data_IF_511798499273
#
_entry.id   IF_511798499273
#
_cell.length_a   1.000
_cell.length_b   1.000
_cell.length_c   1.000
_cell.angle_alpha   90.00
_cell.angle_beta   90.00
_cell.angle_gamma   90.00
#
_symmetry.space_group_name_H-M   'P 1'
#
loop_
_entity.id
_entity.type
_entity.pdbx_description
1 polymer ?
#
# COMPACT_ATOMS: atom_id res chain seq x y z
N UNK A 1 12.52 -12.13 22.24
CA UNK A 1 12.06 -11.16 21.83
C UNK A 1 11.41 -11.60 20.56
N UNK A 2 9.83 -11.62 20.62
CA UNK A 2 8.88 -12.03 19.32
C UNK A 2 9.32 -10.81 18.31
N UNK A 3 9.13 -10.71 17.29
CA UNK A 3 8.84 -9.67 16.04
C UNK A 3 7.96 -10.04 15.13
N UNK A 4 6.47 -9.36 14.47
CA UNK A 4 6.17 -9.29 13.67
C UNK A 4 6.17 -8.88 12.36
N UNK A 5 6.72 -8.66 11.26
CA UNK A 5 7.12 -8.03 10.22
C UNK A 5 5.86 -8.26 9.03
N UNK A 6 5.03 -7.16 9.02
CA UNK A 6 3.89 -7.03 7.86
C UNK A 6 4.04 -6.16 7.20
N UNK A 7 3.08 -6.79 5.91
CA UNK A 7 2.86 -5.75 4.79
C UNK A 7 1.81 -5.16 4.94
N UNK A 8 1.50 -3.93 4.04
CA UNK A 8 0.05 -2.94 4.37
C UNK A 8 -1.16 -3.19 3.42
N UNK A 9 -1.12 -3.21 2.09
CA UNK A 9 -2.50 -3.23 1.27
C UNK A 9 -2.24 -4.80 0.96
N UNK A 10 -3.49 -5.25 0.80
CA UNK A 10 -3.62 -6.57 0.60
C UNK A 10 -3.69 -7.64 1.65
N UNK A 11 -3.23 -6.85 2.59
CA UNK A 11 -2.87 -7.97 3.84
C UNK A 11 -3.50 -7.01 5.02
N UNK A 12 -3.23 -5.84 5.48
CA UNK A 12 -3.69 -5.18 7.01
C UNK A 12 -5.05 -4.52 6.30
N UNK A 13 -4.93 -4.37 5.06
CA UNK A 13 -6.06 -3.29 4.45
C UNK A 13 -6.40 -3.58 2.77
N UNK A 14 -7.10 -3.48 2.49
CA UNK A 14 -7.70 -3.85 1.03
C UNK A 14 -6.85 -3.28 0.35
N UNK A 15 -6.01 -3.91 -0.85
CA UNK A 15 -5.91 -3.58 -2.23
C UNK A 15 -6.27 -2.50 -2.87
N UNK A 16 -7.40 -2.34 -2.83
CA UNK A 16 -8.80 -1.72 -3.69
C UNK A 16 -8.36 -1.53 -4.98
N UNK A 17 -7.95 -2.69 -5.85
CA UNK A 17 -7.95 -2.70 -6.93
C UNK A 17 -9.20 -1.90 -8.26
N UNK A 18 -10.48 -2.64 -7.48
CA UNK A 18 -11.37 -1.38 -8.46
C UNK A 18 -11.71 -0.21 -8.34
N UNK A 19 -11.30 0.38 -6.87
CA UNK A 19 -11.00 1.25 -6.85
C UNK A 19 -9.90 2.44 -7.42
N UNK A 20 -9.00 1.98 -7.27
CA UNK A 20 -7.96 2.24 -7.74
C UNK A 20 -8.12 2.03 -9.65
N UNK A 21 -8.27 1.38 -10.33
CA UNK A 21 -8.81 1.55 -11.58
C UNK A 21 -9.48 2.80 -12.01
N UNK A 22 -10.85 2.41 -10.89
CA UNK A 22 -11.62 4.21 -11.20
C UNK A 22 -11.10 5.52 -10.78
N UNK A 23 -10.13 5.49 -9.95
CA UNK A 23 -9.21 6.65 -9.55
C UNK A 23 -8.68 6.77 -10.75
N UNK A 24 -7.60 5.60 -11.26
CA UNK A 24 -7.14 6.14 -12.34
C UNK A 24 -7.86 6.43 -13.66
N UNK A 25 -8.67 5.98 -13.56
CA UNK A 25 -9.43 6.62 -14.91
C UNK A 25 -9.69 8.10 -15.10
N UNK A 26 -10.02 8.39 -14.17
CA UNK A 26 -10.95 10.14 -13.50
C UNK A 26 -9.58 10.58 -13.32
N UNK A 27 -8.32 10.09 -12.90
CA UNK A 27 -6.84 11.33 -13.18
C UNK A 27 -6.35 11.42 -14.38
N UNK A 28 -6.60 9.87 -14.78
CA UNK A 28 -6.24 10.09 -16.53
C UNK A 28 -7.10 11.58 -17.05
N UNK A 29 -8.69 11.16 -17.13
CA UNK A 29 -9.51 12.50 -17.40
C UNK A 29 -9.27 13.64 -17.09
N UNK A 30 -8.96 14.01 -16.11
CA UNK A 30 -8.68 15.10 -15.51
C UNK A 30 -7.63 15.46 -15.76
N UNK A 31 -6.59 15.06 -16.15
CA UNK A 31 -4.91 15.52 -16.96
C UNK A 31 -4.35 15.50 -18.30
N UNK A 32 -5.91 15.44 -18.98
CA UNK A 32 -5.88 15.28 -20.27
C UNK A 32 -5.47 14.57 -21.29
N UNK A 33 -5.15 13.43 -20.46
CA UNK A 33 -4.69 12.08 -21.59
C UNK A 33 -5.96 10.73 -21.87
N UNK A 34 -5.59 10.11 -22.57
CA UNK A 34 -6.26 8.81 -23.06
C UNK A 34 -6.48 7.85 -20.90
N UNK A 35 -7.70 7.62 -20.91
CA UNK A 35 -7.84 6.97 -19.78
C UNK A 35 -6.98 5.69 -19.76
N UNK A 36 -6.60 4.99 -20.83
CA UNK A 36 -6.09 3.48 -20.99
C UNK A 36 -4.83 3.68 -20.78
N UNK A 37 -4.29 4.44 -21.79
CA UNK A 37 -2.98 5.11 -21.59
C UNK A 37 -2.14 5.15 -20.21
N UNK A 38 -2.70 6.01 -19.70
CA UNK A 38 -2.44 6.62 -18.53
C UNK A 38 -2.59 5.54 -17.23
N UNK A 39 -3.81 4.64 -17.27
CA UNK A 39 -3.72 3.16 -16.56
C UNK A 39 -2.12 2.41 -16.92
N UNK A 40 -2.15 2.20 -18.08
CA UNK A 40 -0.69 1.57 -18.67
C UNK A 40 0.05 1.98 -18.16
N UNK A 41 0.53 3.56 -18.62
CA UNK A 41 1.77 3.91 -18.14
C UNK A 41 2.31 4.30 -16.38
N UNK A 42 0.82 4.23 -15.33
CA UNK A 42 0.67 4.18 -14.36
C UNK A 42 1.01 2.93 -13.62
N UNK A 43 0.66 1.61 -14.32
CA UNK A 43 1.35 0.66 -13.54
C UNK A 43 2.73 0.03 -14.52
N UNK A 44 3.04 0.39 -15.12
CA UNK A 44 4.56 0.46 -15.70
C UNK A 44 5.19 0.99 -14.96
N UNK A 45 4.85 2.52 -14.26
CA UNK A 45 6.06 2.99 -13.50
C UNK A 45 5.86 2.60 -12.33
N UNK A 46 5.25 1.21 -11.44
CA UNK A 46 5.37 1.26 -10.29
C UNK A 46 6.44 1.11 -9.78
N UNK A 47 7.61 0.80 -10.20
CA UNK A 47 9.08 0.74 -9.37
C UNK A 47 9.67 1.90 -9.25
N UNK A 48 9.57 2.81 -10.07
CA UNK A 48 9.96 4.02 -10.35
C UNK A 48 9.11 5.09 -9.05
N UNK A 49 7.77 4.50 -8.99
CA UNK A 49 7.05 5.22 -7.91
C UNK A 49 7.58 4.66 -6.44
N UNK A 50 7.48 3.50 -6.54
CA UNK A 50 7.91 2.80 -5.45
C UNK A 50 9.23 3.05 -4.82
N UNK A 51 10.28 3.72 -5.61
CA UNK A 51 11.60 4.34 -5.25
C UNK A 51 11.47 5.33 -4.95
N UNK A 52 10.26 5.94 -5.08
CA UNK A 52 10.50 7.51 -4.67
C UNK A 52 11.14 8.57 -6.11
N UNK A 53 11.45 7.77 -6.90
CA UNK A 53 12.23 8.24 -8.73
C UNK A 53 11.56 9.86 -9.00
N UNK A 54 10.24 9.86 -8.96
CA UNK A 54 9.88 11.41 -8.89
C UNK A 54 9.70 12.42 -7.58
N UNK A 55 9.96 12.21 -6.82
CA UNK A 55 9.78 12.77 -5.52
C UNK A 55 8.49 12.94 -5.22
N UNK A 56 7.17 13.68 -5.29
CA UNK A 56 6.26 13.64 -4.96
C UNK A 56 5.16 12.99 -5.92
N UNK A 57 4.05 13.62 -5.41
CA UNK A 57 2.98 12.86 -6.22
C UNK A 57 2.58 13.56 -7.43
N UNK A 58 2.42 14.94 -7.14
CA UNK A 58 2.13 16.27 -8.21
C UNK A 58 3.41 15.52 -9.57
N UNK A 59 4.33 15.62 -9.02
CA UNK A 59 5.37 15.41 -10.15
C UNK A 59 5.47 14.21 -10.77
N UNK A 60 5.05 13.05 -10.15
CA UNK A 60 4.33 12.03 -10.37
C UNK A 60 3.41 11.84 -11.59
N UNK A 61 2.19 12.44 -11.35
CA UNK A 61 1.40 12.49 -12.08
C UNK A 61 1.29 13.10 -13.12
N UNK A 62 2.79 14.60 -13.11
CA UNK A 62 2.75 15.45 -14.58
C UNK A 62 3.67 14.58 -15.29
N UNK A 63 4.66 13.98 -14.97
CA UNK A 63 5.63 12.90 -15.68
C UNK A 63 4.81 12.01 -16.37
N UNK A 64 4.03 11.15 -15.10
CA UNK A 64 2.86 10.11 -16.34
C UNK A 64 2.23 10.71 -17.06
N UNK A 65 1.29 11.48 -17.14
CA UNK A 65 0.44 12.76 -17.99
C UNK A 65 1.03 12.91 -19.64
N UNK A 66 2.91 13.31 -19.10
CA UNK A 66 4.06 13.83 -20.65
C UNK A 66 4.03 12.63 -21.05
N UNK A 67 4.54 11.07 -20.54
CA UNK A 67 4.70 10.01 -21.29
C UNK A 67 3.18 9.54 -22.19
N UNK A 68 2.33 10.27 -21.65
CA UNK A 68 0.71 9.77 -22.21
C UNK A 68 0.27 11.22 -23.54
N UNK A 69 1.53 12.19 -23.21
CA UNK A 69 1.26 12.88 -24.34
C UNK A 69 0.93 14.48 -24.36
N UNK A 70 0.06 14.36 -22.73
CA UNK A 70 -0.08 15.32 -22.19
C UNK A 70 0.55 16.72 -21.78
N UNK A 71 -0.10 17.68 -21.63
CA UNK A 71 0.56 18.81 -21.17
C UNK A 71 -0.60 19.21 -20.20
N UNK A 72 -0.62 18.75 -18.83
CA UNK A 72 -1.48 19.25 -17.59
C UNK A 72 -1.27 20.37 -17.28
N UNK A 73 -1.85 21.63 -16.59
CA UNK A 73 -1.96 22.40 -16.04
C UNK A 73 -1.76 22.02 -14.86
N UNK A 74 -1.32 23.33 -13.97
CA UNK A 74 -0.92 22.67 -12.47
C UNK A 74 -2.18 22.81 -11.72
N UNK A 75 -3.25 23.24 -12.10
CA UNK A 75 -4.84 23.13 -11.83
C UNK A 75 -5.09 21.32 -11.62
N UNK A 76 -4.94 21.06 -13.27
CA UNK A 76 -5.38 19.66 -13.30
C UNK A 76 -4.46 18.69 -12.78
N UNK A 77 -3.04 19.27 -12.49
CA UNK A 77 -2.17 18.38 -11.43
C UNK A 77 -2.54 17.98 -9.98
N UNK A 78 -3.37 19.24 -9.46
CA UNK A 78 -3.95 19.14 -7.92
C UNK A 78 -4.88 19.11 -8.06
N UNK A 79 -5.87 18.67 -9.09
CA UNK A 79 -7.12 18.05 -8.95
C UNK A 79 -6.90 16.25 -8.68
N UNK A 80 -6.12 15.96 -9.74
CA UNK A 80 -5.44 14.60 -9.63
C UNK A 80 -5.50 14.25 -8.77
N UNK A 81 -4.20 15.15 -7.94
CA UNK A 81 -3.20 14.58 -7.00
C UNK A 81 -4.74 14.65 -5.88
N UNK A 82 -5.43 15.23 -5.41
CA UNK A 82 -6.70 15.70 -4.58
C UNK A 82 -7.17 13.92 -4.60
N UNK A 83 -7.75 13.59 -5.54
CA UNK A 83 -8.49 12.47 -6.22
C UNK A 83 -7.23 11.37 -5.75
N UNK A 84 -6.05 11.22 -5.72
CA UNK A 84 -5.23 10.03 -5.47
C UNK A 84 -5.41 10.11 -3.39
N UNK A 85 -4.92 11.36 -3.21
CA UNK A 85 -4.67 11.38 -1.95
C UNK A 85 -6.18 10.78 -0.95
N UNK A 86 -7.33 10.90 -1.95
CA UNK A 86 -8.38 10.88 -0.93
C UNK A 86 -8.72 9.68 -1.20
N UNK A 87 -8.44 8.63 -2.07
CA UNK A 87 -8.32 7.27 -2.23
C UNK A 87 -7.42 6.48 -1.09
N UNK A 88 -6.02 6.83 -1.07
CA UNK A 88 -5.32 6.74 0.23
C UNK A 88 -6.07 6.50 1.29
N UNK A 89 -6.35 7.87 1.80
CA UNK A 89 -7.03 8.10 2.94
C UNK A 89 -8.06 7.13 3.51
N UNK A 90 -9.32 7.13 2.44
CA UNK A 90 -10.03 6.13 2.36
C UNK A 90 -10.08 4.80 2.71
N UNK A 91 -8.48 4.50 1.47
CA UNK A 91 -8.36 2.60 1.84
C UNK A 91 -7.73 2.67 3.62
N UNK A 92 -6.85 3.58 3.91
CA UNK A 92 -6.06 3.55 5.12
C UNK A 92 -6.82 3.63 6.26
N UNK A 93 -8.44 4.18 6.43
CA UNK A 93 -9.48 4.51 6.94
C UNK A 93 -10.24 3.40 7.46
N UNK A 94 -10.13 2.61 6.46
CA UNK A 94 -11.17 1.28 6.23
C UNK A 94 -10.55 -0.09 6.75
N UNK A 95 -9.96 0.18 7.96
CA UNK A 95 -8.94 -0.81 8.74
C UNK A 95 -10.17 -2.20 8.82
N UNK A 96 -9.85 -3.64 8.58
CA UNK A 96 -11.57 -4.24 9.24
C UNK A 96 -10.83 -4.51 11.07
N UNK A 97 -12.08 -4.25 11.69
CA UNK A 97 -12.20 -4.49 13.24
C UNK A 97 -11.16 -5.23 13.85
N UNK A 98 -11.13 -6.92 12.91
CA UNK A 98 -10.37 -7.50 13.36
C UNK A 98 -9.06 -7.60 12.93
N UNK A 99 -8.59 -6.67 12.07
CA UNK A 99 -7.01 -6.55 11.94
C UNK A 99 -6.71 -5.47 13.20
N UNK A 100 -7.36 -4.47 13.40
CA UNK A 100 -6.97 -4.31 14.69
C UNK A 100 -6.96 -4.86 16.38
N UNK A 101 -7.70 -5.44 16.11
CA UNK A 101 -7.96 -6.48 17.39
C UNK A 101 -6.74 -7.35 17.14
N UNK A 102 -6.32 -8.13 16.64
CA UNK A 102 -5.07 -8.78 16.03
C UNK A 102 -4.09 -7.86 16.36
N UNK A 103 -3.73 -7.01 16.03
CA UNK A 103 -2.74 -6.36 16.15
C UNK A 103 -2.27 -5.90 17.74
N UNK A 104 -3.72 -5.46 18.33
CA UNK A 104 -3.78 -5.23 19.68
C UNK A 104 -3.16 -6.54 20.60
N UNK A 105 -3.72 -7.52 20.01
CA UNK A 105 -3.27 -8.66 20.88
C UNK A 105 -1.77 -8.68 20.86
N UNK A 106 -1.50 -9.17 19.27
CA UNK A 106 0.45 -8.65 19.51
C UNK A 106 0.70 -7.60 20.27
N UNK A 107 0.22 -6.83 20.68
CA UNK A 107 1.67 -5.91 21.36
C UNK A 107 0.69 -6.17 23.23
N UNK A 108 -0.31 -6.66 23.34
CA UNK A 108 -0.66 -7.02 24.89
C UNK A 108 0.19 -8.09 25.41
N UNK A 109 0.91 -9.11 24.35
CA UNK A 109 2.03 -10.42 24.64
C UNK A 109 3.04 -9.71 24.40
N UNK A 110 3.32 -8.36 24.42
CA UNK A 110 4.99 -8.28 24.01
C UNK A 110 5.54 -8.08 22.81
N UNK A 111 4.94 -8.61 21.83
CA UNK A 111 5.39 -8.53 20.72
C UNK A 111 5.97 -7.02 19.92
N UNK A 112 6.92 -7.11 19.24
CA UNK A 112 7.15 -5.92 18.93
C UNK A 112 6.64 -5.72 16.86
N UNK A 113 6.08 -5.17 16.49
CA UNK A 113 5.34 -4.68 15.00
C UNK A 113 6.29 -3.94 14.59
N UNK A 114 6.09 -4.25 13.14
CA UNK A 114 7.15 -3.39 12.29
C UNK A 114 6.15 -3.83 10.89
N UNK A 115 6.25 -2.66 10.00
CA UNK A 115 5.86 -2.49 8.79
C UNK A 115 6.89 -2.57 7.88
N UNK A 116 6.60 -3.26 6.41
CA UNK A 116 7.43 -3.43 5.38
C UNK A 116 7.04 -3.47 4.20
N UNK A 117 6.45 -2.14 3.66
CA UNK A 117 5.51 -1.90 2.38
C UNK A 117 5.87 -0.73 1.23
N UNK A 118 6.18 -1.84 0.14
CA UNK A 118 6.11 -1.36 -1.19
C UNK A 118 4.70 -0.13 -1.33
N UNK A 119 5.25 1.36 -1.32
CA UNK A 119 3.89 2.16 -0.99
C UNK A 119 4.63 3.43 -2.01
N UNK A 120 3.51 3.98 -2.58
CA UNK A 120 3.85 5.52 -3.46
C UNK A 120 3.71 6.32 -1.86
N UNK A 121 3.84 7.84 -2.55
CA UNK A 121 3.94 8.62 -1.86
C UNK A 121 2.89 9.36 -1.02
N UNK A 122 1.99 8.81 -1.47
CA UNK A 122 0.93 9.84 -0.81
C UNK A 122 0.25 8.90 0.33
N UNK A 123 0.19 7.69 0.16
CA UNK A 123 0.31 6.50 1.43
C UNK A 123 1.15 6.87 2.29
N UNK A 124 2.63 7.73 2.30
CA UNK A 124 3.31 7.67 3.58
C UNK A 124 2.89 8.79 4.17
N UNK A 125 2.72 9.73 3.43
CA UNK A 125 1.52 11.13 3.97
C UNK A 125 0.31 10.53 5.14
N UNK A 126 -0.04 9.84 4.75
CA UNK A 126 -1.40 8.95 5.30
C UNK A 126 -1.17 8.41 6.39
N UNK A 127 0.03 7.75 6.75
CA UNK A 127 0.21 6.57 7.34
C UNK A 127 0.11 7.29 8.93
N UNK A 128 0.55 8.43 9.25
CA UNK A 128 0.67 9.14 10.71
C UNK A 128 -0.98 9.47 10.94
N UNK A 129 -1.56 9.50 10.39
CA UNK A 129 -2.90 9.52 10.69
C UNK A 129 -3.90 8.35 11.10
N UNK A 130 -3.47 7.43 10.67
CA UNK A 130 -4.18 5.85 10.06
C UNK A 130 -4.49 5.09 11.75
N UNK A 131 -5.66 4.88 11.47
CA UNK A 131 -5.52 3.73 13.08
C UNK A 131 -4.61 2.78 13.26
N UNK A 132 -4.13 2.18 12.35
CA UNK A 132 -2.70 1.27 12.25
C UNK A 132 -1.24 1.57 12.81
N UNK A 133 -1.27 3.01 13.30
CA UNK A 133 -0.06 3.81 12.92
C UNK A 133 0.51 3.30 14.73
N UNK A 134 -0.41 3.25 15.26
CA UNK A 134 -0.14 3.39 16.63
C UNK A 134 0.17 1.57 17.38
N UNK A 135 0.34 0.70 16.58
CA UNK A 135 0.70 -0.36 16.79
C UNK A 135 1.99 -1.06 16.47
N UNK A 136 2.30 -0.16 15.35
CA UNK A 136 3.55 0.03 15.00
C UNK A 136 4.80 0.56 15.64
N UNK A 137 6.11 -0.19 15.56
CA UNK A 137 6.98 0.28 16.66
C UNK A 137 8.19 0.55 15.59
N UNK A 138 8.39 0.27 14.12
CA UNK A 138 8.80 0.72 12.90
C UNK A 138 7.87 0.17 11.71
N UNK A 139 8.34 1.27 10.89
CA UNK A 139 8.22 1.33 9.68
C UNK A 139 9.24 1.70 8.42
N UNK A 140 9.42 0.74 7.28
CA UNK A 140 10.36 1.02 6.29
C UNK A 140 9.29 0.76 4.55
N UNK A 141 9.14 2.11 4.70
CA UNK A 141 8.27 2.94 3.18
C UNK A 141 9.28 2.13 2.11
N UNK A 142 8.99 1.52 0.93
CA UNK A 142 10.08 1.60 0.08
C UNK A 142 10.36 2.87 -0.90
N UNK A 143 9.21 4.07 -0.66
CA UNK A 143 9.73 5.60 -0.92
C UNK A 143 10.27 6.17 -0.29
N UNK A 144 10.84 5.78 0.80
CA UNK A 144 11.88 6.16 1.87
C UNK A 144 12.89 5.53 1.97
N UNK A 145 12.93 4.24 2.45
CA UNK A 145 14.05 3.74 1.76
C UNK A 145 14.80 3.67 0.28
N UNK A 146 14.17 3.69 -0.95
CA UNK A 146 14.74 3.80 -2.53
C UNK A 146 14.79 2.39 -2.61
N UNK A 147 14.11 1.18 -1.64
CA UNK A 147 14.62 -0.20 -2.47
C UNK A 147 13.27 -1.50 -1.87
N UNK A 148 12.52 -2.05 -2.68
CA UNK A 148 11.62 -2.63 -2.90
C UNK A 148 11.95 -3.89 -1.85
N UNK A 149 10.95 -3.74 -1.19
CA UNK A 149 11.03 -5.15 0.30
C UNK A 149 11.45 -6.98 -0.11
N UNK A 150 11.62 -7.07 -1.09
CA UNK A 150 12.06 -8.72 -1.59
C UNK A 150 13.34 -9.65 -1.19
N UNK A 151 13.94 -8.19 -0.35
CA UNK A 151 15.49 -8.69 -0.33
C UNK A 151 15.72 -9.51 1.47
N UNK A 152 14.78 -9.46 2.00
CA UNK A 152 15.28 -9.68 3.43
C UNK A 152 15.21 -11.03 4.42
N UNK A 153 15.09 -12.32 3.89
CA UNK A 153 15.74 -13.22 3.96
C UNK A 153 14.70 -14.27 5.18
N UNK A 154 13.67 -13.30 5.25
CA UNK A 154 12.38 -13.58 6.62
C UNK A 154 11.77 -14.59 6.40
N UNK A 155 11.31 -15.18 7.07
CA UNK A 155 9.78 -15.83 7.43
C UNK A 155 8.45 -15.12 6.97
N UNK A 156 7.81 -15.45 6.15
CA UNK A 156 6.71 -15.12 5.27
C UNK A 156 5.81 -16.10 5.46
N UNK A 157 4.74 -15.27 5.70
CA UNK A 157 3.36 -15.92 5.50
C UNK A 157 2.21 -15.10 4.79
N UNK A 158 1.68 -15.66 3.70
CA UNK A 158 0.48 -14.63 3.15
C UNK A 158 -0.57 -14.89 3.22
N UNK A 159 -1.46 -13.95 3.13
CA UNK A 159 -3.09 -13.54 3.36
C UNK A 159 -3.52 -13.92 2.32
N UNK A 160 -4.47 -14.35 1.98
CA UNK A 160 -5.75 -14.54 0.78
C UNK A 160 -7.25 -13.41 0.89
N UNK A 161 -7.04 -12.81 1.95
CA UNK A 161 -7.89 -12.34 2.54
C UNK A 161 -8.30 -10.82 1.44
N UNK A 162 -7.56 -10.70 0.93
CA UNK A 162 -7.54 -9.09 -0.39
C UNK A 162 -7.39 -9.59 -2.07
N UNK A 163 -7.41 -11.35 -2.09
CA UNK A 163 -7.50 -12.17 -3.30
C UNK A 163 -6.37 -12.25 -3.90
N UNK A 164 -5.13 -12.13 -3.40
CA UNK A 164 -3.74 -12.04 -4.57
C UNK A 164 -3.67 -13.32 -5.19
N UNK A 165 -3.50 -13.56 -6.17
CA UNK A 165 -3.17 -14.79 -7.06
C UNK A 165 -1.61 -15.07 -7.03
N UNK A 166 -0.72 -14.48 -7.12
CA UNK A 166 0.49 -14.98 -7.28
C UNK A 166 0.83 -16.39 -7.23
N UNK A 167 1.05 -17.18 -8.10
CA UNK A 167 1.08 -18.76 -8.60
C UNK A 167 2.46 -19.08 -8.25
N UNK A 168 3.56 -17.79 -7.85
CA UNK A 168 4.96 -18.03 -7.43
C UNK A 168 5.20 -18.69 -5.91
N UNK A 169 3.93 -18.30 -5.23
CA UNK A 169 3.97 -18.46 -3.99
C UNK A 169 3.84 -19.91 -3.05
N UNK A 170 5.11 -20.16 -2.72
CA UNK A 170 5.17 -21.66 -1.98
C UNK A 170 5.26 -21.79 -0.58
N UNK A 171 4.95 -20.36 0.50
CA UNK A 171 4.85 -20.27 1.67
C UNK A 171 3.56 -20.49 2.17
N UNK A 172 3.30 -20.62 3.53
CA UNK A 172 2.36 -20.67 4.74
C UNK A 172 1.67 -19.42 4.30
N UNK A 173 0.03 -20.16 4.46
CA UNK A 173 -1.24 -19.27 3.54
C UNK A 173 -2.25 -18.95 5.02
N UNK A 174 -2.92 -18.11 5.60
CA UNK A 174 -4.02 -17.99 6.29
C UNK A 174 -4.78 -16.98 5.12
N UNK A 175 -6.37 -17.48 5.17
CA UNK A 175 -7.70 -16.65 4.56
C UNK A 175 -7.62 -15.49 5.24
N UNK A 176 -7.73 -14.94 6.88
CA UNK A 176 -7.92 -13.70 7.10
C UNK A 176 -6.33 -13.59 8.31
N UNK A 177 -6.12 -12.26 8.21
CA UNK A 177 -5.15 -11.87 8.92
C UNK A 177 -5.18 -12.18 10.71
N UNK A 178 -6.66 -12.62 11.09
CA UNK A 178 -6.65 -12.85 12.28
C UNK A 178 -6.82 -14.21 12.89
N UNK A 179 -6.38 -14.96 11.40
CA UNK A 179 -5.47 -16.41 11.73
C UNK A 179 -4.11 -16.61 12.05
N UNK A 180 -3.53 -15.42 11.95
CA UNK A 180 -1.75 -15.50 11.62
C UNK A 180 -1.61 -15.60 13.37
N UNK A 181 -2.49 -15.71 14.43
CA UNK A 181 -2.46 -16.25 15.31
C UNK A 181 -2.09 -17.68 15.89
N UNK A 182 -2.72 -18.55 14.99
CA UNK A 182 -2.81 -19.79 14.92
C UNK A 182 -1.37 -20.02 14.14
N UNK A 183 -1.46 -19.47 13.43
CA UNK A 183 0.01 -20.27 12.44
C UNK A 183 0.80 -19.57 12.85
N UNK A 184 1.55 -18.65 14.42
CA UNK A 184 2.30 -18.32 14.73
C UNK A 184 3.05 -19.35 16.35
N UNK A 185 1.82 -20.00 16.48
CA UNK A 185 1.57 -20.76 17.79
C UNK A 185 1.29 -19.81 18.78
N UNK A 186 0.41 -18.69 18.69
CA UNK A 186 -0.01 -17.89 19.46
C UNK A 186 -1.08 -17.50 19.77
N UNK A 187 -1.99 -19.01 20.11
CA UNK A 187 -3.80 -19.23 19.94
C UNK A 187 -4.11 -19.05 21.23
N UNK A 188 -3.37 -18.66 22.13
CA UNK A 188 -3.73 -18.17 23.93
C UNK A 188 -3.62 -16.66 23.64
N UNK A 189 -2.98 -15.87 22.52
CA UNK A 189 -3.47 -14.61 22.35
C UNK A 189 -5.05 -13.93 21.84
#
# INVERSE_FOLDING_TARGET
MKVLLSDLFSTLVSGGDAERDVVNARMGAVLGVDAVAFQRAFDASSYERFIGAYGDLPSTLRVIAERCGGTPTDEQVQEATGLRRALAQRLLGRVPVATLETLAAFKAAGWRIGLVSNITAETQVQWSTSPLAQYFDATAFSAEVGAAAASLGMRTIRTLEHANSDPTWQGPTIKTFAELRAATGAEHL
#
